data_IF_720738013687
#
_entry.id   IF_720738013687
#
_cell.length_a   1.000
_cell.length_b   1.000
_cell.length_c   1.000
_cell.angle_alpha   90.00
_cell.angle_beta   90.00
_cell.angle_gamma   90.00
#
_symmetry.space_group_name_H-M   'P 1'
#
loop_
_entity.id
_entity.type
_entity.pdbx_description
1 polymer ?
#
# COMPACT_ATOMS: atom_id res chain seq x y z
N UNK A 1 -0.23 -17.18 6.20
CA UNK A 1 -1.58 -16.72 5.35
C UNK A 1 -2.74 -16.36 6.10
N UNK A 2 -3.77 -16.32 6.04
CA UNK A 2 -5.09 -16.62 6.23
C UNK A 2 -5.66 -17.42 5.43
N UNK A 3 -7.05 -18.76 5.80
CA UNK A 3 -7.44 -19.16 5.23
C UNK A 3 -8.25 -19.09 3.56
N UNK A 4 -8.55 -17.88 4.12
CA UNK A 4 -9.13 -16.76 2.56
C UNK A 4 -8.11 -16.39 1.40
N UNK A 5 -6.71 -16.42 1.68
CA UNK A 5 -5.94 -16.14 1.21
C UNK A 5 -5.01 -17.36 0.21
N UNK A 6 -5.43 -18.64 0.92
CA UNK A 6 -4.92 -19.32 0.13
C UNK A 6 -5.41 -19.71 -1.27
N UNK A 7 -5.16 -20.42 -1.89
CA UNK A 7 -5.12 -20.78 -3.64
C UNK A 7 -4.47 -22.04 -3.71
N UNK A 8 -4.88 -22.53 -5.26
CA UNK A 8 -4.68 -23.89 -5.39
C UNK A 8 -3.03 -23.95 -6.11
N UNK A 9 -2.40 -23.01 -6.46
CA UNK A 9 -1.40 -22.75 -6.90
C UNK A 9 -0.35 -21.58 -6.37
N UNK A 10 0.18 -21.61 -5.74
CA UNK A 10 0.93 -20.58 -4.81
C UNK A 10 1.60 -19.19 -6.46
N UNK A 11 1.88 -19.58 -7.21
CA UNK A 11 2.61 -19.33 -8.03
C UNK A 11 1.20 -18.39 -9.36
N UNK A 12 -0.07 -19.08 -9.43
CA UNK A 12 -0.74 -18.32 -10.00
C UNK A 12 -2.18 -18.58 -8.99
N UNK A 13 -2.67 -17.39 -8.54
CA UNK A 13 -3.75 -16.93 -7.94
C UNK A 13 -4.06 -16.40 -8.76
N UNK A 14 -5.74 -16.84 -9.67
CA UNK A 14 -7.15 -15.85 -10.06
C UNK A 14 -8.14 -15.82 -8.87
N UNK A 15 -7.96 -13.99 -8.69
CA UNK A 15 -8.85 -14.03 -7.85
C UNK A 15 -10.06 -12.95 -8.39
N UNK A 16 -11.00 -13.01 -8.45
CA UNK A 16 -12.25 -11.95 -9.31
C UNK A 16 -12.57 -11.36 -7.98
N UNK A 17 -13.12 -10.09 -7.71
CA UNK A 17 -13.29 -8.82 -6.85
C UNK A 17 -14.60 -8.18 -7.60
N UNK A 18 -15.51 -8.06 -6.58
CA UNK A 18 -16.87 -7.29 -7.02
C UNK A 18 -16.05 -5.86 -6.45
N UNK A 19 -16.30 -4.62 -7.38
CA UNK A 19 -15.91 -2.95 -5.94
C UNK A 19 -17.02 -2.73 -6.89
N UNK A 20 -17.77 -1.76 -5.67
CA UNK A 20 -18.74 -0.75 -6.45
C UNK A 20 -17.87 0.98 -6.18
N UNK A 21 -18.30 1.52 -7.21
CA UNK A 21 -17.72 2.96 -7.14
C UNK A 21 -19.36 3.93 -6.37
N UNK A 22 -18.96 4.71 -5.97
CA UNK A 22 -20.07 5.46 -5.87
C UNK A 22 -19.26 7.16 -6.31
N UNK A 23 -20.05 8.24 -5.99
CA UNK A 23 -19.84 9.60 -6.23
C UNK A 23 -18.19 10.12 -5.16
N UNK A 24 -18.43 9.91 -4.28
CA UNK A 24 -16.82 9.83 -3.35
C UNK A 24 -16.37 9.04 -3.02
N UNK A 25 -16.49 7.82 -3.04
CA UNK A 25 -15.80 6.32 -2.42
C UNK A 25 -16.17 5.21 -3.48
N UNK A 26 -14.64 4.77 -3.51
CA UNK A 26 -14.45 2.85 -3.92
C UNK A 26 -14.24 1.79 -3.24
N UNK A 27 -15.17 1.03 -3.28
CA UNK A 27 -14.74 0.04 -1.55
C UNK A 27 -14.83 -1.57 -3.10
N UNK A 28 -14.32 -2.41 -1.85
CA UNK A 28 -14.96 -3.99 -2.31
C UNK A 28 -15.76 -4.37 -1.74
N UNK A 29 -16.43 -5.27 -1.97
CA UNK A 29 -17.76 -5.70 -1.46
C UNK A 29 -17.64 -7.10 -1.26
N UNK A 30 -16.89 -7.73 -2.81
CA UNK A 30 -16.43 -9.36 -2.20
C UNK A 30 -15.40 -9.77 -2.92
N UNK A 31 -15.10 -10.89 -2.92
CA UNK A 31 -13.62 -11.54 -3.11
C UNK A 31 -14.12 -12.94 -3.47
N UNK A 32 -13.43 -13.51 -4.45
CA UNK A 32 -13.72 -15.57 -4.67
C UNK A 32 -12.68 -15.46 -5.60
N UNK A 33 -12.09 -16.70 -5.42
CA UNK A 33 -11.20 -17.10 -5.85
C UNK A 33 -11.64 -19.01 -5.43
N UNK A 34 -10.66 -19.87 -6.52
CA UNK A 34 -10.70 -21.20 -6.81
C UNK A 34 -9.77 -21.68 -5.32
N UNK A 35 -10.26 -22.69 -4.76
CA UNK A 35 -9.58 -23.57 -3.75
C UNK A 35 -10.24 -24.81 -3.38
N UNK A 36 -8.97 -25.76 -3.59
CA UNK A 36 -9.33 -27.36 -3.90
C UNK A 36 -10.68 -27.94 -4.82
N UNK A 37 -10.32 -26.59 -5.63
CA UNK A 37 -10.76 -27.03 -6.84
C UNK A 37 -12.59 -26.80 -6.40
N UNK A 38 -12.84 -25.70 -5.53
CA UNK A 38 -14.36 -25.07 -4.71
C UNK A 38 -13.88 -23.72 -4.82
N UNK A 39 -15.03 -23.15 -5.58
CA UNK A 39 -15.24 -21.63 -5.40
C UNK A 39 -15.45 -21.12 -4.49
N UNK A 40 -14.65 -19.84 -3.54
CA UNK A 40 -14.49 -19.78 -2.51
C UNK A 40 -15.31 -18.48 -2.87
N UNK A 41 -16.13 -17.44 -1.82
CA UNK A 41 -16.28 -16.70 -1.79
C UNK A 41 -16.79 -15.62 -0.43
N UNK A 42 -15.99 -14.53 -0.32
CA UNK A 42 -15.99 -13.73 0.93
C UNK A 42 -16.38 -12.49 0.20
N UNK A 43 -17.14 -11.81 1.41
CA UNK A 43 -18.20 -10.46 1.27
C UNK A 43 -17.48 -9.30 2.65
N UNK A 44 -18.20 -8.66 2.43
CA UNK A 44 -18.52 -7.72 3.37
C UNK A 44 -19.12 -7.47 4.64
N UNK A 45 -19.97 -8.86 4.23
CA UNK A 45 -20.93 -9.06 5.20
C UNK A 45 -20.38 -9.95 6.23
N UNK A 46 -18.89 -11.09 6.11
CA UNK A 46 -18.23 -12.41 6.61
C UNK A 46 -17.73 -11.39 7.25
N UNK A 47 -17.63 -10.12 8.07
CA UNK A 47 -16.80 -9.45 9.12
C UNK A 47 -15.10 -9.80 8.78
N UNK A 48 -15.09 -10.41 10.04
CA UNK A 48 -13.72 -10.85 10.64
C UNK A 48 -12.83 -11.28 8.67
N UNK A 49 -13.49 -12.68 8.77
CA UNK A 49 -13.09 -12.95 7.16
C UNK A 49 -12.15 -12.25 5.91
N UNK A 50 -12.90 -10.93 5.89
CA UNK A 50 -12.75 -10.01 4.90
C UNK A 50 -12.61 -8.72 5.14
N UNK A 51 -12.76 -8.34 6.50
CA UNK A 51 -12.21 -6.53 6.52
C UNK A 51 -10.94 -6.83 6.74
N UNK A 52 -9.92 -7.25 7.16
CA UNK A 52 -8.46 -7.39 7.26
C UNK A 52 -7.99 -7.59 6.19
N UNK A 53 -8.34 -8.26 5.02
CA UNK A 53 -7.57 -8.23 3.74
C UNK A 53 -8.42 -7.19 2.84
N UNK A 54 -9.55 -7.08 2.76
CA UNK A 54 -10.08 -6.23 1.58
C UNK A 54 -10.81 -5.03 1.87
N UNK A 55 -11.22 -5.03 3.23
CA UNK A 55 -12.10 -3.69 4.19
C UNK A 55 -10.98 -2.67 3.90
N UNK A 56 -11.88 -1.36 3.55
CA UNK A 56 -10.68 -0.16 3.53
C UNK A 56 -11.80 1.00 4.43
N UNK A 57 -10.90 1.87 5.36
CA UNK A 57 -11.67 2.80 5.65
C UNK A 57 -12.87 2.52 7.02
N UNK A 58 -13.45 3.24 7.39
CA UNK A 58 -14.47 3.00 8.68
C UNK A 58 -15.54 2.00 8.12
N UNK A 59 -16.13 1.14 8.75
CA UNK A 59 -17.18 0.23 8.32
C UNK A 59 -17.16 -0.02 6.87
N UNK A 60 -15.69 0.11 6.21
CA UNK A 60 -16.10 -0.64 4.57
C UNK A 60 -16.33 0.29 4.05
N UNK A 61 -16.20 1.74 3.67
CA UNK A 61 -16.52 2.61 3.01
C UNK A 61 -15.90 2.99 1.71
N UNK A 62 -14.42 2.46 2.03
CA UNK A 62 -13.37 2.62 0.98
C UNK A 62 -12.92 3.83 0.73
N UNK A 63 -12.34 3.79 -0.09
CA UNK A 63 -11.01 5.02 -0.68
C UNK A 63 -11.65 5.85 -1.34
N UNK A 64 -11.37 7.46 -0.89
CA UNK A 64 -12.22 8.45 -1.57
C UNK A 64 -11.61 8.50 -3.17
N UNK A 65 -12.63 8.79 -4.27
CA UNK A 65 -12.00 8.87 -5.47
C UNK A 65 -11.77 10.14 -5.83
N UNK A 66 -11.63 11.01 -5.69
CA UNK A 66 -11.38 12.78 -5.11
C UNK A 66 -10.26 12.90 -4.63
N UNK A 67 -9.03 12.21 -4.31
CA UNK A 67 -7.96 12.48 -3.70
C UNK A 67 -7.85 13.75 -3.63
N UNK A 68 -7.41 14.54 -2.41
CA UNK A 68 -6.79 15.97 -2.54
C UNK A 68 -5.58 15.75 -1.26
N UNK A 69 -4.71 16.73 -0.82
CA UNK A 69 -4.00 17.00 -0.15
C UNK A 69 -4.68 17.26 0.77
N UNK A 70 -4.56 16.23 2.02
CA UNK A 70 -5.46 16.62 3.01
C UNK A 70 -4.42 17.39 4.27
N UNK A 71 -3.17 17.30 4.36
CA UNK A 71 -2.18 17.53 5.27
C UNK A 71 -2.10 16.61 6.38
N UNK A 72 -2.33 15.63 6.38
CA UNK A 72 -2.32 14.54 7.64
C UNK A 72 -1.15 14.12 7.69
N UNK A 73 -0.35 13.50 6.28
CA UNK A 73 1.08 13.19 5.76
C UNK A 73 2.00 14.68 5.62
N UNK A 74 2.53 15.19 5.76
CA UNK A 74 3.72 16.66 5.65
C UNK A 74 5.07 15.69 5.15
N UNK A 75 5.62 15.63 4.20
CA UNK A 75 7.14 15.54 4.12
C UNK A 75 7.91 16.57 3.72
N UNK A 76 8.65 16.40 4.65
CA UNK A 76 10.49 17.64 4.28
C UNK A 76 11.19 17.03 4.10
N UNK A 77 12.02 16.30 3.01
CA UNK A 77 12.48 15.54 2.39
C UNK A 77 12.62 14.37 3.14
N UNK A 78 13.29 13.59 3.69
CA UNK A 78 13.66 12.17 4.52
C UNK A 78 12.82 11.91 5.70
N UNK A 79 12.20 13.70 6.07
CA UNK A 79 11.71 14.02 7.69
C UNK A 79 9.99 13.84 7.12
N UNK A 80 9.50 13.31 7.52
CA UNK A 80 7.62 12.74 7.40
C UNK A 80 6.77 12.92 8.93
N UNK A 81 5.99 14.04 8.81
CA UNK A 81 5.61 14.04 10.19
C UNK A 81 3.91 13.37 9.85
N UNK A 82 2.95 12.90 11.04
CA UNK A 82 1.74 12.24 10.21
C UNK A 82 0.87 12.09 11.49
N UNK A 83 -0.75 12.47 11.02
CA UNK A 83 -1.12 12.56 12.19
C UNK A 83 -1.43 11.50 12.85
N UNK A 84 -1.83 11.82 14.42
CA UNK A 84 -2.38 10.00 14.72
C UNK A 84 -3.53 9.61 14.76
N UNK A 85 -3.34 8.89 13.46
CA UNK A 85 -4.85 8.38 13.38
C UNK A 85 -5.19 6.91 12.66
N UNK A 86 -5.99 6.14 12.18
CA UNK A 86 -5.96 4.94 12.40
C UNK A 86 -5.45 5.00 10.29
N UNK A 87 -5.87 5.57 9.38
CA UNK A 87 -5.83 5.47 8.18
C UNK A 87 -4.89 6.56 7.59
N UNK A 88 -3.89 6.09 7.26
CA UNK A 88 -2.81 7.26 7.13
C UNK A 88 -2.31 7.10 5.02
N UNK A 89 -3.54 7.88 4.63
CA UNK A 89 -3.25 7.78 3.37
C UNK A 89 -3.21 9.44 3.15
N UNK A 90 -2.29 9.76 1.99
CA UNK A 90 -2.31 11.71 1.70
C UNK A 90 -1.48 11.88 0.77
N UNK A 91 -1.68 11.92 -0.14
CA UNK A 91 -0.90 13.38 -1.23
C UNK A 91 0.01 14.05 -0.66
N UNK A 92 1.26 13.71 -0.69
CA UNK A 92 2.72 14.48 -0.02
C UNK A 92 3.06 15.55 -0.97
N UNK A 93 3.03 15.58 -2.37
CA UNK A 93 3.75 16.53 -3.21
C UNK A 93 3.78 16.23 -4.66
N UNK A 94 4.02 16.92 -5.72
CA UNK A 94 4.02 16.98 -7.34
C UNK A 94 5.49 16.44 -6.87
N UNK A 95 5.89 15.59 -8.23
CA UNK A 95 7.47 15.28 -8.34
C UNK A 95 7.95 14.68 -9.93
N UNK A 96 8.72 14.77 -10.50
CA UNK A 96 9.80 14.42 -11.93
C UNK A 96 10.17 12.97 -11.00
N UNK A 97 9.33 11.92 -11.70
CA UNK A 97 10.05 10.27 -11.61
C UNK A 97 10.99 10.16 -13.26
N UNK A 98 11.95 10.27 -12.69
CA UNK A 98 13.26 9.29 -13.64
C UNK A 98 13.71 7.86 -13.95
N UNK A 99 12.96 7.62 -15.10
CA UNK A 99 12.98 5.72 -15.40
C UNK A 99 13.85 5.81 -16.24
N UNK A 100 14.81 5.10 -16.80
CA UNK A 100 15.32 4.56 -18.00
C UNK A 100 15.46 5.82 -19.01
N UNK A 101 15.70 7.61 -18.32
CA UNK A 101 15.90 8.20 -19.63
C UNK A 101 14.77 9.32 -19.30
N UNK A 102 13.37 8.07 -19.54
CA UNK A 102 12.47 8.91 -19.84
C UNK A 102 12.11 9.97 -18.17
N UNK A 103 10.91 10.66 -18.14
CA UNK A 103 10.84 11.91 -17.48
C UNK A 103 9.11 11.81 -17.10
N UNK A 104 8.72 11.60 -15.60
CA UNK A 104 7.52 11.70 -15.51
C UNK A 104 6.92 12.77 -14.37
N UNK A 105 5.89 13.52 -14.84
CA UNK A 105 4.97 14.03 -14.00
C UNK A 105 4.32 13.44 -13.10
N UNK A 106 4.42 13.35 -12.11
CA UNK A 106 3.32 12.80 -10.91
C UNK A 106 3.41 13.21 -9.78
N UNK A 107 2.06 12.80 -8.76
CA UNK A 107 1.91 13.06 -7.45
C UNK A 107 2.39 11.63 -6.76
N UNK A 108 2.71 12.11 -5.53
CA UNK A 108 3.48 10.72 -4.39
C UNK A 108 1.82 11.23 -3.34
N UNK A 109 1.77 9.36 -3.40
CA UNK A 109 0.49 9.11 -2.20
C UNK A 109 1.75 8.56 -1.52
N UNK A 110 1.30 8.85 -0.18
CA UNK A 110 2.21 7.78 0.81
C UNK A 110 1.11 7.02 1.46
N UNK A 111 1.31 6.14 1.78
CA UNK A 111 0.50 4.95 2.78
C UNK A 111 1.39 4.82 4.12
N UNK A 112 1.21 5.42 5.70
CA UNK A 112 1.76 4.81 6.77
C UNK A 112 0.64 3.40 7.65
N UNK A 113 1.99 2.66 7.32
CA UNK A 113 0.68 1.44 8.25
C UNK A 113 -0.17 1.21 8.29
N UNK A 114 -1.25 1.22 7.08
CA UNK A 114 -2.90 1.21 7.26
C UNK A 114 -3.30 -0.21 7.11
N UNK A 115 -1.77 -0.99 6.20
CA UNK A 115 -2.78 -2.04 6.26
C UNK A 115 -1.53 -3.42 6.64
N UNK A 116 -0.22 -2.91 6.57
CA UNK A 116 0.50 -3.77 7.54
C UNK A 116 1.67 -2.93 8.20
N UNK A 117 1.39 -3.05 9.28
CA UNK A 117 2.12 -2.21 10.52
C UNK A 117 3.49 -2.05 10.39
N UNK A 118 4.36 -0.99 10.52
CA UNK A 118 5.51 -1.34 10.56
C UNK A 118 6.03 -1.26 9.47
N UNK A 119 5.10 -0.95 8.03
CA UNK A 119 5.28 -0.46 6.48
C UNK A 119 5.28 0.54 6.52
N UNK A 120 5.99 1.22 5.57
CA UNK A 120 5.29 2.78 4.56
C UNK A 120 5.54 2.81 3.28
N UNK A 121 4.56 2.91 2.37
CA UNK A 121 4.82 2.84 0.90
C UNK A 121 4.67 4.67 0.12
N UNK A 122 5.09 4.83 -0.79
CA UNK A 122 4.94 5.77 -1.59
C UNK A 122 4.56 5.23 -2.77
N UNK A 123 3.48 5.91 -3.79
CA UNK A 123 3.05 5.82 -4.85
C UNK A 123 3.09 6.61 -5.68
N UNK A 124 3.88 6.79 -6.96
CA UNK A 124 4.26 7.58 -8.25
C UNK A 124 2.93 7.81 -9.05
N UNK A 125 1.61 8.35 -8.89
CA UNK A 125 1.00 8.19 -10.01
C UNK A 125 1.07 9.40 -10.94
N UNK A 126 0.80 9.18 -12.26
CA UNK A 126 0.13 10.02 -13.40
C UNK A 126 -0.33 10.65 -13.32
N UNK A 127 -0.82 11.36 -14.39
CA UNK A 127 -1.99 12.57 -14.24
C UNK A 127 -3.44 11.49 -14.95
N UNK A 128 -3.19 10.32 -15.50
CA UNK A 128 -4.25 9.07 -15.50
C UNK A 128 -4.11 8.21 -14.52
N UNK A 129 -3.92 8.79 -13.13
CA UNK A 129 -4.09 7.94 -11.94
C UNK A 129 -3.21 6.55 -12.34
N UNK A 130 -2.32 6.61 -13.07
CA UNK A 130 -1.34 5.19 -13.72
C UNK A 130 -0.04 5.10 -12.71
N UNK A 131 0.26 3.88 -11.48
CA UNK A 131 1.60 3.84 -11.17
C UNK A 131 2.97 3.72 -12.15
N UNK A 132 3.85 5.16 -11.79
CA UNK A 132 4.81 4.61 -12.70
C UNK A 132 6.07 4.00 -11.74
N UNK A 133 5.60 4.29 -10.26
CA UNK A 133 6.55 3.94 -9.24
C UNK A 133 6.09 3.68 -8.24
N UNK A 134 6.48 2.47 -7.64
CA UNK A 134 5.84 2.23 -6.10
C UNK A 134 7.02 1.42 -5.15
N UNK A 135 6.68 2.21 -4.01
CA UNK A 135 8.32 1.98 -3.44
C UNK A 135 7.66 1.69 -1.85
N UNK A 136 8.47 0.40 -1.20
CA UNK A 136 8.30 0.17 0.18
C UNK A 136 9.43 0.72 1.04
N UNK A 137 8.88 0.92 2.15
CA UNK A 137 10.36 0.82 3.10
C UNK A 137 9.43 0.60 4.43
N UNK A 138 10.42 -0.19 5.14
CA UNK A 138 10.03 -1.18 6.75
C UNK A 138 10.56 -0.35 8.01
N UNK A 139 9.61 -0.29 8.66
CA UNK A 139 10.48 0.37 10.23
C UNK A 139 11.49 -0.72 10.57
N UNK A 140 12.18 0.16 11.23
CA UNK A 140 13.40 -0.22 11.65
C UNK A 140 13.70 -1.69 12.42
N UNK A 141 12.19 -2.01 13.16
CA UNK A 141 12.23 -3.43 14.13
C UNK A 141 10.86 -4.38 13.06
N UNK A 142 10.83 -3.73 12.33
CA UNK A 142 10.05 -4.50 11.20
C UNK A 142 10.06 -5.83 10.56
N UNK A 143 9.26 -7.14 11.13
CA UNK A 143 9.36 -8.58 11.60
C UNK A 143 10.99 -9.19 12.09
N UNK A 144 11.25 -7.86 12.82
CA UNK A 144 12.58 -8.36 13.61
C UNK A 144 12.29 -9.99 14.38
N UNK A 145 11.41 -10.68 14.58
CA UNK A 145 11.33 -11.88 15.04
C UNK A 145 11.90 -12.77 14.23
N UNK A 146 11.35 -12.25 12.76
CA UNK A 146 11.45 -13.55 11.55
C UNK A 146 12.80 -13.25 11.34
N UNK A 147 13.63 -11.95 11.38
CA UNK A 147 15.12 -11.57 10.60
C UNK A 147 15.87 -11.80 11.71
N UNK A 148 15.62 -11.34 13.18
CA UNK A 148 16.98 -11.19 14.32
C UNK A 148 17.64 -10.18 13.83
N UNK A 149 17.46 -9.24 13.24
CA UNK A 149 18.51 -7.90 13.00
C UNK A 149 16.89 -6.85 12.99
N UNK A 150 17.59 -5.43 12.95
CA UNK A 150 17.22 -4.06 12.46
C UNK A 150 17.07 -4.16 10.85
N UNK A 151 16.10 -3.35 10.44
CA UNK A 151 16.46 -3.25 9.03
C UNK A 151 17.34 -1.99 8.77
N UNK A 152 18.12 -1.47 9.44
CA UNK A 152 19.77 -0.66 9.22
C UNK A 152 20.90 -1.46 9.41
N UNK A 153 20.43 -2.68 9.95
CA UNK A 153 21.74 -4.24 9.87
C UNK A 153 21.61 -4.75 8.95
N UNK A 154 20.28 -4.98 8.46
CA UNK A 154 20.30 -5.83 6.86
C UNK A 154 20.43 -4.86 5.39
N UNK A 155 20.29 -4.17 5.80
CA UNK A 155 20.11 -3.08 4.45
C UNK A 155 20.83 -1.65 5.01
N UNK A 156 22.31 -1.90 5.43
CA UNK A 156 22.91 -0.42 5.78
C UNK A 156 22.96 0.61 4.90
N UNK A 157 23.55 0.55 3.40
CA UNK A 157 23.33 1.48 2.96
C UNK A 157 22.26 1.97 2.00
N UNK A 158 20.93 1.50 1.87
CA UNK A 158 19.48 1.60 1.99
C UNK A 158 19.30 3.57 2.30
N UNK A 159 18.15 3.87 0.99
CA UNK A 159 17.71 5.15 1.84
C UNK A 159 17.13 4.63 2.92
N UNK A 160 16.88 5.74 3.76
CA UNK A 160 15.74 6.26 4.82
C UNK A 160 15.58 6.95 4.79
N UNK A 161 14.04 6.92 5.60
CA UNK A 161 13.14 7.89 5.88
C UNK A 161 12.56 7.93 7.56
N UNK A 162 12.62 8.98 8.20
CA UNK A 162 12.17 9.25 9.65
C UNK A 162 10.64 9.06 9.45
N UNK A 163 9.51 8.84 10.11
CA UNK A 163 8.11 9.46 10.30
C UNK A 163 7.91 9.35 11.84
N UNK A 164 7.80 10.44 12.11
CA UNK A 164 7.18 10.42 13.56
C UNK A 164 7.84 10.07 14.28
N UNK A 165 9.53 10.41 14.13
CA UNK A 165 10.59 10.05 14.88
C UNK A 165 11.13 8.62 14.35
N UNK A 166 10.26 7.68 14.16
CA UNK A 166 10.85 6.33 13.84
C UNK A 166 11.88 6.36 12.17
N UNK A 167 12.70 5.55 12.18
CA UNK A 167 13.01 4.81 10.62
C UNK A 167 12.58 4.40 10.43
N UNK A 168 12.36 4.22 9.20
CA UNK A 168 12.27 3.12 8.08
C UNK A 168 13.04 3.10 6.84
N UNK A 169 13.53 2.15 6.52
CA UNK A 169 14.43 1.55 5.90
C UNK A 169 13.67 0.95 4.21
N UNK A 170 14.26 1.55 3.07
CA UNK A 170 14.00 0.99 1.71
C UNK A 170 14.14 -0.47 1.66
N UNK A 171 13.03 -0.88 1.29
CA UNK A 171 12.78 -2.30 0.38
C UNK A 171 13.39 -2.52 -0.62
N UNK A 172 12.57 -2.53 -1.53
CA UNK A 172 12.19 -2.56 -2.82
C UNK A 172 11.25 -1.45 -3.82
N UNK A 173 11.56 -1.38 -5.11
CA UNK A 173 10.56 -0.69 -6.01
C UNK A 173 9.78 -1.39 -6.64
N UNK A 174 8.95 -1.22 -7.13
CA UNK A 174 7.64 -2.15 -8.35
C UNK A 174 7.90 -0.42 -9.37
N UNK A 175 7.84 -1.00 -10.34
CA UNK A 175 7.82 -0.31 -11.93
C UNK A 175 6.60 -1.17 -13.12
N UNK A 176 6.07 -0.34 -13.13
CA UNK A 176 5.02 -1.34 -13.79
C UNK A 176 5.55 -0.97 -15.51
N UNK A 177 5.12 -2.78 -16.56
CA UNK A 177 5.31 -2.38 -17.61
C UNK A 177 5.44 -1.88 -18.79
N UNK A 178 4.23 -0.63 -18.39
CA UNK A 178 4.15 -0.18 -19.96
C UNK A 178 5.60 1.53 -19.36
N UNK A 179 6.19 1.18 -18.23
CA UNK A 179 7.17 2.23 -18.02
C UNK A 179 8.77 1.76 -18.42
N UNK A 180 8.81 0.62 -18.74
CA UNK A 180 9.90 0.13 -19.41
C UNK A 180 9.72 0.61 -20.92
#
# INVERSE_FOLDING_TARGET
PMDCNKTDNDNIAERTFIAQLTDTHCRFLAESHISGGVKKCYTFLDGDEFIPNWGFGENNCGNEVNLSANGDIIRNDSEITAADKPFLLDIVGRYEVKIGGKVYDTICVMDIETYDGGVVSEQYLDKNGRTILWRRFNRNDWAKDRYKKNWTEILPDNERITVNGEVYVHWYDCITDYIL
#
